data_IF_047819591228
#
_entry.id   IF_047819591228
#
_cell.length_a   1.000
_cell.length_b   1.000
_cell.length_c   1.000
_cell.angle_alpha   90.00
_cell.angle_beta   90.00
_cell.angle_gamma   90.00
#
_symmetry.space_group_name_H-M   'P 1'
#
loop_
_entity.id
_entity.type
_entity.pdbx_description
1 polymer ?
#
# COMPACT_ATOMS: atom_id res chain seq x y z
N UNK A 1 19.69 13.60 7.39
CA UNK A 1 19.21 12.52 6.71
C UNK A 1 17.91 11.77 8.17
N UNK A 2 16.99 11.87 7.53
CA UNK A 2 15.77 11.62 8.78
C UNK A 2 15.50 9.86 8.90
N UNK A 3 16.16 8.87 10.01
CA UNK A 3 15.45 7.82 9.87
C UNK A 3 13.84 7.82 9.96
N UNK A 4 13.16 6.69 8.97
CA UNK A 4 11.72 6.55 9.11
C UNK A 4 11.36 5.25 9.40
N UNK A 5 10.75 4.54 9.54
CA UNK A 5 10.12 2.78 10.57
C UNK A 5 9.71 2.70 8.53
N UNK A 6 8.93 3.08 7.66
CA UNK A 6 8.83 2.54 6.45
C UNK A 6 8.82 3.65 5.47
N UNK A 7 8.97 3.41 4.13
CA UNK A 7 8.24 4.12 3.29
C UNK A 7 7.55 3.12 2.34
N UNK A 8 6.36 3.47 1.82
CA UNK A 8 5.65 2.78 0.54
C UNK A 8 5.33 3.37 -1.04
N UNK A 9 6.08 3.03 -1.61
CA UNK A 9 4.79 3.54 -3.19
C UNK A 9 4.63 2.79 -3.99
N UNK A 10 3.56 3.12 -4.55
CA UNK A 10 2.69 2.38 -5.48
C UNK A 10 3.03 2.43 -6.64
N UNK A 11 3.03 1.11 -7.42
CA UNK A 11 3.69 0.53 -8.71
C UNK A 11 1.73 0.66 -9.40
N UNK A 12 0.96 0.76 -9.22
CA UNK A 12 -0.43 0.27 -9.62
C UNK A 12 -1.46 0.93 -8.60
N UNK A 13 -2.81 1.38 -8.73
CA UNK A 13 -3.57 2.35 -7.85
C UNK A 13 -4.59 1.00 -8.01
N UNK A 14 -4.55 0.67 -9.42
CA UNK A 14 -5.52 -0.52 -9.78
C UNK A 14 -5.46 -1.96 -8.76
N UNK A 15 -5.99 -2.87 -8.98
CA UNK A 15 -6.09 -4.14 -8.02
C UNK A 15 -7.14 -5.34 -9.15
N UNK A 16 -6.39 -6.28 -8.97
CA UNK A 16 -7.49 -7.39 -9.94
C UNK A 16 -8.38 -8.10 -8.96
N UNK A 17 -8.26 -7.60 -7.47
CA UNK A 17 -8.75 -8.20 -5.77
C UNK A 17 -9.42 -7.39 -5.98
N UNK A 18 -10.94 -7.58 -5.51
CA UNK A 18 -11.78 -5.93 -4.60
C UNK A 18 -11.69 -6.42 -3.46
N UNK A 19 -10.93 -6.74 -2.49
CA UNK A 19 -10.89 -6.56 -1.38
C UNK A 19 -11.47 -5.85 -0.46
N UNK A 20 -12.76 -5.67 0.00
CA UNK A 20 -13.51 -4.98 1.11
C UNK A 20 -12.66 -4.27 2.44
N UNK A 21 -12.87 -3.28 2.39
CA UNK A 21 -11.99 -2.28 3.45
C UNK A 21 -10.82 -2.39 2.82
N UNK A 22 -9.90 -2.32 1.92
CA UNK A 22 -8.84 -1.94 1.34
C UNK A 22 -8.03 -0.53 1.74
N UNK A 23 -7.41 -0.65 2.45
CA UNK A 23 -6.62 0.54 3.04
C UNK A 23 -6.03 1.36 2.31
N UNK A 24 -5.76 1.03 0.84
CA UNK A 24 -5.40 1.63 0.06
C UNK A 24 -6.67 2.06 -1.16
N UNK A 25 -7.71 1.47 -0.64
CA UNK A 25 -9.00 2.33 -1.58
C UNK A 25 -8.75 1.16 -2.99
N UNK A 26 -7.93 0.28 -3.43
CA UNK A 26 -7.91 0.02 -4.48
C UNK A 26 -8.83 -1.37 -5.50
N UNK A 27 -9.65 -1.69 -4.00
CA UNK A 27 -10.66 -2.26 -4.05
C UNK A 27 -12.44 -1.24 -4.91
N UNK A 28 -12.10 0.74 -5.06
CA UNK A 28 -13.21 0.99 -5.90
C UNK A 28 -12.37 1.03 -6.78
N UNK A 29 -11.67 0.23 -7.65
CA UNK A 29 -11.11 0.66 -9.24
C UNK A 29 -10.45 1.95 -9.55
N UNK A 30 -9.57 2.07 -8.45
CA UNK A 30 -8.87 3.76 -8.95
C UNK A 30 -8.21 3.39 -10.31
N UNK A 31 -8.92 4.51 -10.95
CA UNK A 31 -7.70 4.47 -12.11
C UNK A 31 -7.06 5.44 -12.12
N UNK A 32 -5.48 5.08 -12.58
CA UNK A 32 -4.62 5.74 -12.46
C UNK A 32 -3.59 5.18 -13.72
N UNK A 33 -2.61 5.99 -13.42
CA UNK A 33 -1.36 5.73 -14.40
C UNK A 33 -0.36 5.04 -13.54
N UNK A 34 0.09 4.03 -14.03
CA UNK A 34 1.50 3.25 -13.51
C UNK A 34 2.32 3.88 -13.60
N UNK A 35 2.59 4.12 -12.82
CA UNK A 35 4.36 4.85 -12.92
C UNK A 35 5.30 4.34 -13.53
N UNK A 36 5.86 5.01 -14.26
CA UNK A 36 7.12 5.03 -15.02
C UNK A 36 8.46 4.87 -14.37
N UNK A 37 9.55 4.57 -14.79
CA UNK A 37 11.16 4.72 -13.93
C UNK A 37 10.89 5.78 -13.87
N UNK A 38 11.12 6.68 -14.57
CA UNK A 38 11.22 8.26 -15.11
C UNK A 38 10.40 8.96 -13.92
N UNK A 39 9.54 8.85 -13.92
CA UNK A 39 8.05 8.86 -12.88
C UNK A 39 8.71 8.85 -11.25
N UNK A 40 9.50 7.47 -11.04
CA UNK A 40 9.87 6.84 -9.53
C UNK A 40 10.96 7.64 -9.69
N UNK A 41 11.55 7.59 -10.35
CA UNK A 41 13.10 8.36 -10.49
C UNK A 41 12.69 10.25 -9.98
N UNK A 42 11.67 10.47 -10.60
CA UNK A 42 11.47 11.84 -9.94
C UNK A 42 11.06 11.88 -8.22
N UNK A 43 10.42 11.35 -8.57
CA UNK A 43 9.72 10.76 -6.72
C UNK A 43 10.63 10.82 -5.78
N UNK A 44 11.23 10.03 -6.37
CA UNK A 44 12.62 9.31 -5.04
C UNK A 44 13.73 10.68 -5.24
N UNK A 45 14.17 11.06 -6.19
CA UNK A 45 15.20 11.89 -6.64
C UNK A 45 14.92 13.22 -4.88
N UNK A 46 13.73 13.57 -4.95
CA UNK A 46 13.36 14.53 -3.72
C UNK A 46 13.34 13.85 -2.24
N UNK A 47 14.09 12.92 -2.34
CA UNK A 47 13.65 12.39 -0.57
C UNK A 47 14.67 11.30 -0.34
N UNK A 48 15.67 10.82 -1.17
CA UNK A 48 16.41 9.68 -0.86
C UNK A 48 18.07 10.02 -0.65
N UNK A 49 18.11 11.93 -0.49
CA UNK A 49 19.16 12.18 0.38
C UNK A 49 18.66 12.95 1.33
N UNK A 50 17.55 12.73 1.92
CA UNK A 50 16.98 13.50 2.99
C UNK A 50 15.97 12.38 3.96
N UNK A 51 15.48 11.11 3.48
CA UNK A 51 15.25 10.11 4.54
C UNK A 51 15.88 8.31 4.51
N UNK A 52 15.77 8.43 5.58
CA UNK A 52 16.72 6.79 5.30
C UNK A 52 15.22 5.68 5.98
N UNK A 53 14.81 4.98 4.93
CA UNK A 53 13.56 4.36 5.52
C UNK A 53 14.18 2.71 6.02
N UNK A 54 14.04 2.52 7.46
CA UNK A 54 14.08 0.79 7.32
C UNK A 54 13.41 0.02 6.46
N UNK A 55 12.91 0.02 6.23
CA UNK A 55 11.81 -0.66 5.45
C UNK A 55 10.83 -0.05 4.21
N UNK A 56 11.65 -0.31 2.80
CA UNK A 56 11.06 0.36 1.40
C UNK A 56 10.04 -0.79 0.85
N UNK A 57 8.63 -0.53 0.67
CA UNK A 57 7.93 -1.44 0.06
C UNK A 57 7.09 -0.85 -1.12
N UNK A 58 7.69 -1.62 -1.95
CA UNK A 58 6.76 -1.74 -3.37
C UNK A 58 5.56 -2.51 -3.78
N UNK A 59 4.43 -1.47 -3.65
CA UNK A 59 2.92 -2.47 -3.13
C UNK A 59 2.43 -1.41 -4.56
N UNK A 60 1.09 -1.57 -3.91
CA UNK A 60 -0.30 -0.93 -4.70
C UNK A 60 -1.35 -1.42 -4.25
N UNK A 61 -2.19 -1.51 -5.31
CA UNK A 61 -3.38 -2.02 -5.41
C UNK A 61 -2.65 -3.39 -5.94
N UNK A 62 -2.43 -3.80 -7.30
CA UNK A 62 -1.05 -5.20 -7.59
C UNK A 62 -0.41 -4.84 -8.08
N UNK A 63 1.16 -4.85 -7.57
CA UNK A 63 2.24 -4.31 -8.43
C UNK A 63 2.41 -5.02 -9.75
N UNK A 64 2.17 -6.36 -9.80
CA UNK A 64 2.47 -7.19 -10.95
C UNK A 64 1.48 -6.66 -11.80
N UNK A 65 0.83 -5.99 -12.09
CA UNK A 65 0.30 -4.93 -13.47
C UNK A 65 1.25 -4.10 -14.02
N UNK A 66 1.90 -3.33 -13.34
CA UNK A 66 3.18 -2.58 -13.93
C UNK A 66 3.80 -3.53 -14.86
N UNK A 67 4.01 -3.11 -16.27
CA UNK A 67 5.30 -3.63 -16.81
C UNK A 67 6.45 -3.56 -16.53
N UNK A 68 6.84 -2.13 -16.06
CA UNK A 68 7.85 -1.73 -15.32
C UNK A 68 8.54 -2.52 -14.21
N UNK A 69 8.26 -3.47 -13.68
CA UNK A 69 8.12 -3.97 -12.17
C UNK A 69 9.00 -4.12 -12.17
N UNK A 70 10.44 -4.64 -13.14
CA UNK A 70 11.81 -4.94 -12.85
C UNK A 70 12.77 -3.50 -12.59
N UNK A 71 12.60 -2.53 -13.72
CA UNK A 71 13.23 -1.58 -13.60
C UNK A 71 12.71 -0.62 -12.18
N UNK A 72 11.87 -0.83 -11.77
CA UNK A 72 11.53 -0.42 -10.34
C UNK A 72 12.17 -0.79 -9.44
N UNK A 73 12.10 -2.15 -9.26
CA UNK A 73 12.87 -2.98 -7.61
C UNK A 73 14.53 -2.62 -7.92
N UNK A 74 15.07 -1.99 -9.39
CA UNK A 74 16.11 -1.46 -9.45
C UNK A 74 16.72 -0.16 -9.03
N UNK A 75 15.55 0.86 -9.56
CA UNK A 75 15.75 2.02 -8.93
C UNK A 75 15.68 2.41 -6.96
N UNK A 76 14.74 1.70 -6.79
CA UNK A 76 14.23 1.66 -5.25
C UNK A 76 15.37 0.73 -4.47
N UNK A 77 16.40 -0.25 -5.01
CA UNK A 77 17.50 -0.12 -4.14
C UNK A 77 18.76 0.54 -4.55
N UNK A 78 18.86 1.25 -5.56
CA UNK A 78 19.44 2.19 -6.14
C UNK A 78 19.79 3.33 -5.00
N UNK A 79 17.99 3.66 -4.99
CA UNK A 79 17.70 5.16 -4.16
C UNK A 79 18.07 4.77 -2.76
N UNK A 80 17.67 3.85 -2.19
CA UNK A 80 18.02 3.15 -0.49
C UNK A 80 18.46 1.82 -0.36
N UNK A 81 20.17 2.17 -0.94
CA UNK A 81 20.88 0.83 -0.84
C UNK A 81 20.77 0.00 0.63
N UNK A 82 20.54 0.25 1.73
CA UNK A 82 20.40 -0.33 3.26
C UNK A 82 19.40 -0.13 3.33
N UNK A 83 18.37 0.13 2.95
CA UNK A 83 16.88 -0.24 3.18
C UNK A 83 16.56 -1.73 2.70
N UNK A 84 15.52 -2.39 3.86
CA UNK A 84 14.94 -4.05 3.66
C UNK A 84 13.68 -3.54 2.76
N UNK A 85 14.33 -3.87 1.61
CA UNK A 85 13.49 -3.39 0.26
C UNK A 85 12.12 -4.93 -0.04
N UNK A 86 10.85 -4.73 -0.46
CA UNK A 86 9.81 -5.49 0.26
C UNK A 86 8.85 -5.23 -1.30
N UNK A 87 8.88 -6.05 -1.93
CA UNK A 87 7.48 -6.18 -3.08
C UNK A 87 6.48 -7.14 -2.24
N UNK A 88 5.41 -6.54 -2.28
CA UNK A 88 3.82 -7.06 -1.73
C UNK A 88 2.91 -7.03 -3.02
N UNK A 89 2.47 -8.11 -2.98
CA UNK A 89 1.83 -8.93 -3.93
C UNK A 89 0.66 -9.72 -3.70
N UNK A 90 -0.39 -9.89 -4.77
CA UNK A 90 -1.52 -10.67 -4.39
C UNK A 90 -1.20 -12.23 -4.96
N UNK A 91 -0.17 -12.43 -5.92
CA UNK A 91 0.54 -13.28 -6.32
C UNK A 91 0.17 -13.66 -7.51
N UNK A 92 -1.11 -13.29 -8.05
CA UNK A 92 -1.74 -13.90 -9.37
C UNK A 92 -1.24 -13.55 -10.92
N UNK A 93 -0.43 -12.76 -10.55
CA UNK A 93 0.39 -12.47 -12.10
C UNK A 93 1.86 -12.67 -12.17
N UNK A 94 2.07 -13.98 -10.51
CA UNK A 94 3.89 -13.74 -10.99
C UNK A 94 4.41 -14.78 -12.15
N UNK A 95 3.54 -15.45 -13.05
CA UNK A 95 3.86 -16.31 -14.12
C UNK A 95 4.17 -15.19 -15.61
N UNK A 96 3.72 -14.17 -15.45
CA UNK A 96 3.96 -12.81 -16.24
C UNK A 96 5.54 -12.16 -16.12
N UNK A 97 6.02 -12.77 -15.31
CA UNK A 97 7.48 -11.90 -14.66
C UNK A 97 8.35 -12.54 -14.69
N UNK A 98 8.94 -13.30 -15.72
CA UNK A 98 9.83 -14.55 -15.42
C UNK A 98 11.08 -14.01 -15.04
N UNK A 99 11.62 -12.61 -15.08
CA UNK A 99 13.05 -12.21 -14.66
C UNK A 99 12.47 -12.13 -13.21
N UNK A 100 11.62 -11.92 -12.67
CA UNK A 100 11.12 -11.51 -11.08
C UNK A 100 12.35 -12.62 -10.32
N UNK A 101 11.88 -13.35 -10.12
CA UNK A 101 12.73 -14.23 -9.14
C UNK A 101 14.47 -14.12 -8.76
N UNK A 102 14.81 -14.19 -9.93
CA UNK A 102 16.51 -13.29 -10.44
C UNK A 102 16.50 -12.25 -9.84
N UNK A 103 15.85 -11.01 -10.02
CA UNK A 103 16.03 -9.62 -9.52
C UNK A 103 16.19 -9.56 -8.51
N UNK A 104 14.66 -10.23 -7.42
CA UNK A 104 14.38 -10.72 -6.44
C UNK A 104 15.91 -10.77 -5.44
N UNK A 105 16.97 -11.91 -6.22
CA UNK A 105 17.81 -12.19 -5.09
C UNK A 105 19.15 -10.78 -5.55
N UNK A 106 19.04 -10.53 -6.75
CA UNK A 106 20.52 -9.50 -6.74
C UNK A 106 19.73 -8.26 -6.10
N UNK A 107 18.78 -7.88 -6.01
CA UNK A 107 18.41 -6.76 -5.14
C UNK A 107 18.07 -6.55 -3.88
N UNK A 108 18.40 -8.03 -3.26
CA UNK A 108 18.01 -8.53 -1.92
C UNK A 108 16.46 -7.83 -1.28
N UNK A 109 15.37 -8.21 -2.82
CA UNK A 109 14.02 -7.63 -2.04
C UNK A 109 13.67 -9.10 -1.77
N UNK A 110 12.96 -8.87 -0.76
CA UNK A 110 12.37 -9.95 -0.06
C UNK A 110 10.39 -9.92 -0.80
N UNK A 111 9.85 -10.98 -1.32
CA UNK A 111 8.51 -11.07 -1.37
C UNK A 111 8.07 -11.12 -0.77
N UNK A 112 6.94 -10.41 -0.24
CA UNK A 112 5.57 -10.93 0.96
C UNK A 112 4.28 -11.09 -0.68
N UNK A 113 3.95 -12.77 -0.52
CA UNK A 113 2.81 -12.99 -1.08
C UNK A 113 1.60 -13.10 -0.04
N UNK A 114 0.59 -11.82 -0.48
CA UNK A 114 -0.85 -11.83 0.46
C UNK A 114 -1.86 -12.83 -0.26
N UNK A 115 -2.07 -13.49 0.65
CA UNK A 115 -3.46 -14.29 0.37
C UNK A 115 -4.63 -13.68 1.68
N UNK A 116 -5.86 -13.04 0.27
CA UNK A 116 -6.37 -12.18 0.97
C UNK A 116 -7.93 -13.18 1.11
N UNK A 117 -8.24 -14.30 1.10
CA UNK A 117 -9.22 -15.02 0.74
C UNK A 117 -8.92 -16.60 1.19
N UNK A 118 -10.10 -17.11 1.35
CA UNK A 118 -10.12 -18.57 1.78
C UNK A 118 -11.72 -19.06 1.51
N UNK A 119 -12.01 -18.49 0.56
CA UNK A 119 -13.32 -19.19 -0.30
C UNK A 119 -12.44 -19.77 -1.82
N UNK A 120 -12.92 -21.07 -2.40
CA UNK A 120 -12.80 -21.90 -3.12
C UNK A 120 -12.18 -21.73 -4.50
N UNK A 121 -12.69 -20.54 -5.23
CA UNK A 121 -12.77 -19.66 -6.52
C UNK A 121 -11.68 -19.70 -6.32
N UNK A 122 -10.99 -17.83 -5.24
CA UNK A 122 -9.90 -17.81 -4.48
C UNK A 122 -9.05 -18.55 -4.44
N UNK A 123 -9.04 -19.49 -3.77
CA UNK A 123 -7.89 -20.45 -3.47
C UNK A 123 -7.20 -21.16 -4.58
N UNK A 124 -8.24 -21.93 -5.61
CA UNK A 124 -7.77 -22.18 -6.86
C UNK A 124 -6.67 -21.61 -7.47
N UNK A 125 -6.92 -20.27 -7.53
CA UNK A 125 -5.80 -19.29 -8.31
C UNK A 125 -4.89 -18.92 -7.27
N UNK A 126 -5.07 -18.89 -6.15
CA UNK A 126 -3.97 -18.42 -5.23
C UNK A 126 -2.79 -19.99 -4.66
N UNK A 127 -3.12 -21.00 -5.33
CA UNK A 127 -2.76 -22.22 -5.24
C UNK A 127 -1.34 -22.31 -6.43
N UNK A 128 -2.11 -21.64 -7.71
CA UNK A 128 -1.01 -21.72 -8.94
C UNK A 128 -0.01 -20.66 -8.24
N UNK A 129 -0.18 -19.11 -7.71
CA UNK A 129 0.83 -18.61 -7.26
C UNK A 129 1.84 -19.21 -5.85
N UNK A 130 1.06 -20.31 -5.25
CA UNK A 130 1.97 -21.22 -4.40
C UNK A 130 2.63 -22.33 -5.35
N UNK A 131 2.40 -22.65 -5.90
CA UNK A 131 3.62 -23.54 -7.01
C UNK A 131 4.10 -22.86 -7.54
N UNK A 132 4.20 -21.63 -8.18
CA UNK A 132 4.88 -20.80 -8.57
C UNK A 132 5.86 -20.41 -7.58
N UNK A 133 5.57 -19.61 -6.58
CA UNK A 133 6.55 -19.74 -4.92
C UNK A 133 7.46 -20.81 -4.46
N UNK A 134 6.95 -22.18 -4.61
CA UNK A 134 7.86 -22.99 -4.51
C UNK A 134 8.91 -23.32 -5.03
N UNK A 135 8.92 -23.53 -6.78
CA UNK A 135 9.22 -23.52 -7.56
C UNK A 135 10.63 -22.43 -7.66
N UNK A 136 10.16 -21.26 -7.54
CA UNK A 136 10.99 -19.94 -7.18
C UNK A 136 11.94 -20.47 -6.06
N UNK A 137 11.76 -21.14 -4.97
CA UNK A 137 12.80 -21.32 -3.87
C UNK A 137 13.47 -22.23 -4.04
N UNK A 138 12.94 -23.59 -4.95
CA UNK A 138 14.05 -24.72 -5.52
C UNK A 138 15.20 -24.30 -6.60
N UNK A 139 14.62 -23.27 -7.71
CA UNK A 139 15.42 -22.84 -8.53
C UNK A 139 16.54 -21.56 -8.18
N UNK A 140 15.84 -20.57 -7.80
CA UNK A 140 17.01 -19.86 -7.07
C UNK A 140 17.39 -19.81 -5.36
N UNK A 141 18.27 -20.05 -5.29
CA UNK A 141 18.91 -20.11 -3.63
C UNK A 141 19.18 -18.91 -3.24
N UNK A 142 18.73 -18.69 -1.94
CA UNK A 142 18.66 -17.13 -1.44
C UNK A 142 17.62 -16.69 -1.28
N UNK A 143 16.92 -16.69 -2.36
CA UNK A 143 15.33 -16.04 -2.73
C UNK A 143 14.52 -15.64 -1.27
N UNK A 144 14.41 -14.57 -1.06
CA UNK A 144 13.60 -14.37 0.13
C UNK A 144 12.30 -14.26 -0.41
N UNK A 145 11.00 -15.05 0.20
CA UNK A 145 9.49 -15.16 0.18
C UNK A 145 8.68 -15.39 1.38
N UNK A 146 7.85 -14.43 1.05
CA UNK A 146 6.78 -15.29 2.81
C UNK A 146 5.56 -14.60 2.45
N UNK A 147 4.85 -15.94 2.36
CA UNK A 147 3.41 -15.89 2.81
C UNK A 147 2.75 -15.12 3.88
N UNK A 148 1.93 -14.52 3.53
CA UNK A 148 0.86 -14.12 4.61
C UNK A 148 -0.32 -14.27 4.43
N UNK A 149 -0.82 -14.50 5.62
CA UNK A 149 -2.02 -14.56 5.52
C UNK A 149 -3.12 -13.45 6.35
N UNK A 150 -3.11 -12.41 4.83
CA UNK A 150 -3.86 -11.05 5.27
C UNK A 150 -5.51 -11.34 5.56
N UNK A 151 -6.12 -12.51 4.85
CA UNK A 151 -7.80 -12.39 5.57
C UNK A 151 -7.34 -12.93 7.00
N UNK A 152 -7.01 -13.04 7.96
CA UNK A 152 -7.10 -12.66 9.21
C UNK A 152 -6.92 -12.26 10.03
N UNK A 153 -6.33 -10.84 9.27
CA UNK A 153 -6.40 -9.19 9.87
C UNK A 153 -7.32 -8.06 9.29
N UNK A 154 -8.21 -8.61 8.41
CA UNK A 154 -9.27 -7.49 8.15
C UNK A 154 -10.38 -7.11 9.02
N UNK A 155 -9.63 -5.54 9.01
CA UNK A 155 -10.99 -4.81 9.58
C UNK A 155 -11.59 -3.61 9.36
N UNK A 156 -12.53 -3.15 9.58
CA UNK A 156 -13.16 -1.82 8.86
C UNK A 156 -12.53 -0.90 8.86
N UNK A 157 -12.16 0.17 8.25
CA UNK A 157 -11.41 1.43 7.54
C UNK A 157 -12.29 2.24 7.67
N UNK A 158 -13.61 2.31 7.13
CA UNK A 158 -14.89 2.92 6.90
C UNK A 158 -15.92 2.26 7.40
N UNK A 159 -16.85 3.08 7.71
CA UNK A 159 -18.36 2.73 7.68
C UNK A 159 -18.89 2.51 6.69
N UNK A 160 -20.00 1.84 5.94
CA UNK A 160 -20.82 2.06 4.84
C UNK A 160 -21.89 2.39 5.45
N UNK A 161 -22.77 3.56 4.45
CA UNK A 161 -24.06 3.88 4.75
C UNK A 161 -25.07 4.61 3.41
N UNK A 162 -25.91 3.87 3.04
CA UNK A 162 -26.11 4.17 1.73
C UNK A 162 -25.46 3.80 0.75
N UNK A 163 -25.08 2.57 1.12
CA UNK A 163 -23.68 2.04 0.11
C UNK A 163 -22.84 3.23 -0.54
N UNK A 164 -21.96 4.09 0.81
CA UNK A 164 -21.32 4.95 0.16
C UNK A 164 -20.50 4.87 1.72
N UNK A 165 -18.46 4.65 1.54
CA UNK A 165 -18.10 4.97 2.41
C UNK A 165 -18.15 6.36 3.44
N UNK A 166 -18.00 5.56 4.64
CA UNK A 166 -18.88 7.20 5.89
C UNK A 166 -17.46 6.95 6.69
N UNK A 167 -16.06 8.09 7.05
CA UNK A 167 -15.49 8.14 7.96
C UNK A 167 -16.45 7.60 9.06
N UNK A 168 -15.25 7.00 10.33
CA UNK A 168 -16.11 7.28 12.01
C UNK A 168 -15.87 8.41 12.34
N UNK A 169 -15.77 8.43 13.57
CA UNK A 169 -16.02 9.66 14.65
C UNK A 169 -14.87 9.33 15.76
N UNK A 170 -14.09 9.16 15.86
CA UNK A 170 -13.26 8.32 17.12
C UNK A 170 -12.50 9.60 17.59
N UNK A 171 -11.91 9.61 18.62
CA UNK A 171 -10.51 10.04 19.11
C UNK A 171 -9.30 9.80 18.70
N UNK A 172 -8.68 10.66 17.87
CA UNK A 172 -7.76 10.32 17.13
C UNK A 172 -6.18 9.66 17.86
N UNK A 173 -6.05 9.81 19.23
CA UNK A 173 -5.08 9.76 19.85
C UNK A 173 -5.59 7.17 20.21
N UNK A 174 -6.70 7.24 19.95
CA UNK A 174 -7.23 5.92 20.54
C UNK A 174 -7.04 5.63 18.89
N UNK A 175 -7.46 5.73 18.22
CA UNK A 175 -7.52 5.39 16.56
C UNK A 175 -6.31 5.06 15.96
N UNK A 176 -5.12 5.83 16.37
CA UNK A 176 -3.75 5.67 16.30
C UNK A 176 -3.13 4.37 17.10
N UNK A 177 -3.70 4.46 18.10
CA UNK A 177 -2.83 3.65 19.18
C UNK A 177 -2.90 1.99 18.10
N UNK A 178 -4.43 1.86 17.86
CA UNK A 178 -4.83 0.80 17.13
C UNK A 178 -4.26 0.56 15.75
N UNK A 179 -4.09 1.33 15.19
CA UNK A 179 -3.68 1.43 13.86
C UNK A 179 -2.54 0.88 13.50
N UNK A 180 -3.12 -0.32 12.38
CA UNK A 180 -2.54 -1.25 12.01
C UNK A 180 -0.70 -0.08 10.67
N UNK A 181 -1.25 0.79 10.36
CA UNK A 181 -0.50 1.67 9.44
C UNK A 181 0.13 2.62 9.77
N UNK A 182 0.03 2.84 11.31
CA UNK A 182 1.00 3.82 11.41
C UNK A 182 2.14 4.41 11.56
N UNK A 183 2.77 3.15 10.88
CA UNK A 183 3.98 3.19 10.31
C UNK A 183 3.97 3.34 9.01
N UNK A 184 3.54 3.12 8.02
CA UNK A 184 3.25 3.15 6.76
C UNK A 184 3.32 4.44 5.88
N UNK A 185 4.40 5.16 6.01
CA UNK A 185 4.87 6.38 5.52
C UNK A 185 4.54 6.73 3.81
N UNK A 186 3.27 6.81 3.22
CA UNK A 186 3.43 6.80 1.00
C UNK A 186 4.44 7.99 0.50
N UNK A 187 4.88 7.51 -0.16
CA UNK A 187 5.43 8.36 -1.40
C UNK A 187 4.36 8.40 -2.45
N UNK A 188 4.02 9.64 -2.75
CA UNK A 188 3.21 10.04 -3.54
C UNK A 188 2.45 11.37 -4.10
N UNK A 189 2.75 11.69 -5.22
CA UNK A 189 3.09 12.74 -5.86
C UNK A 189 3.96 13.86 -5.19
N UNK A 190 5.18 13.22 -5.31
CA UNK A 190 6.15 13.69 -4.59
C UNK A 190 6.47 14.38 -3.35
N UNK A 191 4.72 14.13 -2.22
CA UNK A 191 4.81 14.03 -1.18
C UNK A 191 4.95 13.12 0.12
N UNK A 192 5.34 13.02 1.27
CA UNK A 192 5.04 12.37 1.99
C UNK A 192 3.52 12.43 2.56
N UNK A 193 3.01 11.46 2.47
CA UNK A 193 2.04 10.95 3.56
C UNK A 193 2.08 10.20 4.96
N UNK A 194 1.22 10.31 6.06
CA UNK A 194 1.13 9.84 6.89
C UNK A 194 0.72 7.77 6.96
N UNK A 195 -0.22 7.72 5.96
CA UNK A 195 -0.83 6.42 5.89
C UNK A 195 -1.14 6.34 4.42
N UNK A 196 -1.45 5.21 3.83
CA UNK A 196 -2.17 5.29 2.86
C UNK A 196 -3.60 5.78 2.27
N UNK A 197 -4.55 5.44 3.40
CA UNK A 197 -5.65 6.64 3.95
C UNK A 197 -5.52 7.85 3.47
N UNK A 198 -4.67 8.65 3.78
CA UNK A 198 -4.85 10.46 3.33
C UNK A 198 -3.79 10.30 1.84
N UNK A 199 -3.13 9.37 1.49
CA UNK A 199 -2.67 9.12 0.25
C UNK A 199 -3.06 9.22 -0.58
N UNK A 200 -4.38 8.34 -0.88
CA UNK A 200 -5.25 7.96 -1.64
C UNK A 200 -6.84 8.14 -1.92
N UNK A 201 -7.34 8.96 -0.34
CA UNK A 201 -8.53 9.02 -0.87
C UNK A 201 -8.87 10.26 -1.57
N UNK A 202 -8.41 10.91 -2.35
CA UNK A 202 -8.55 11.98 -3.16
C UNK A 202 -9.28 11.18 -4.26
N UNK A 203 -8.30 10.23 -4.60
CA UNK A 203 -8.57 8.89 -6.00
C UNK A 203 -9.72 8.23 -5.67
N UNK A 204 -10.20 7.47 -4.44
CA UNK A 204 -11.54 7.14 -4.25
C UNK A 204 -12.66 8.27 -4.01
N UNK A 205 -12.61 9.51 -3.80
CA UNK A 205 -13.68 10.06 -3.01
C UNK A 205 -14.01 10.47 -4.93
N UNK A 206 -13.24 10.53 -6.02
CA UNK A 206 -13.48 11.08 -7.24
C UNK A 206 -13.85 9.76 -7.94
N UNK A 207 -13.35 8.58 -7.64
CA UNK A 207 -14.05 7.46 -8.54
C UNK A 207 -15.32 7.05 -7.96
N UNK A 208 -15.68 7.53 -6.61
CA UNK A 208 -17.06 7.57 -6.29
C UNK A 208 -17.92 8.87 -6.27
N UNK A 209 -17.62 9.92 -6.70
CA UNK A 209 -17.82 10.85 -6.69
C UNK A 209 -18.46 11.36 -5.41
N UNK A 210 -17.62 11.26 -4.66
CA UNK A 210 -18.02 12.04 -2.77
C UNK A 210 -17.70 13.00 -2.31
N UNK A 211 -16.71 13.70 -3.29
CA UNK A 211 -16.07 14.67 -3.12
C UNK A 211 -16.74 16.19 -2.06
N UNK A 212 -18.10 15.74 -1.99
CA UNK A 212 -18.60 17.31 -1.52
C UNK A 212 -19.83 16.69 -0.22
N UNK A 213 -19.15 15.38 0.23
CA UNK A 213 -19.41 14.76 1.34
C UNK A 213 -18.65 15.14 2.68
N UNK A 214 -19.29 16.22 3.23
CA UNK A 214 -19.27 17.01 4.38
C UNK A 214 -18.33 16.01 5.31
N UNK A 215 -18.48 14.96 5.65
CA UNK A 215 -17.90 14.24 6.63
C UNK A 215 -16.05 13.96 6.41
N UNK A 216 -16.33 13.68 4.94
CA UNK A 216 -14.68 13.43 4.65
C UNK A 216 -13.99 15.40 4.77
N UNK A 217 -14.26 15.97 4.96
CA UNK A 217 -13.53 17.18 4.99
C UNK A 217 -12.10 17.48 5.57
N UNK A 218 -12.27 16.81 6.94
CA UNK A 218 -10.70 16.32 7.37
C UNK A 218 -9.50 16.29 7.01
N UNK A 219 -9.75 14.98 5.91
CA UNK A 219 -8.80 14.52 4.77
C UNK A 219 -8.72 15.08 3.92
N UNK A 220 -9.69 15.98 3.13
CA UNK A 220 -9.32 16.69 2.06
C UNK A 220 -8.74 18.12 2.82
N UNK A 221 -8.68 18.42 4.09
CA UNK A 221 -7.69 19.76 4.57
C UNK A 221 -6.31 19.00 4.93
N UNK A 222 -6.23 17.73 4.77
CA UNK A 222 -4.79 17.60 5.22
C UNK A 222 -3.56 17.89 4.37
N UNK A 223 -3.00 18.48 5.10
CA UNK A 223 -1.57 18.60 4.51
C UNK A 223 -0.40 17.75 4.38
N UNK A 224 0.01 17.15 2.99
CA UNK A 224 1.40 16.18 3.12
C UNK A 224 2.33 16.87 2.97
N UNK A 225 3.34 16.41 3.86
CA UNK A 225 4.83 16.82 3.71
C UNK A 225 5.26 16.92 2.39
N UNK A 226 5.30 18.02 1.62
CA UNK A 226 6.13 18.32 0.49
C UNK A 226 7.43 18.30 0.21
N UNK A 227 7.72 18.13 -0.55
CA UNK A 227 9.60 17.98 -1.15
C UNK A 227 10.12 19.29 -0.78
N UNK A 228 9.68 20.46 -0.87
CA UNK A 228 10.30 22.00 -0.42
C UNK A 228 10.26 22.13 1.34
N UNK A 229 9.81 20.81 2.16
CA UNK A 229 9.94 20.81 3.56
C UNK A 229 11.33 20.88 3.79
N UNK A 230 11.74 22.21 5.37
CA UNK A 230 12.60 22.31 5.16
C UNK A 230 12.64 21.17 6.34
N UNK A 231 14.52 21.01 6.85
CA UNK A 231 14.82 19.70 7.99
C UNK A 231 13.69 19.74 9.19
N UNK A 232 13.10 20.84 9.84
CA UNK A 232 12.78 20.95 10.79
C UNK A 232 11.29 20.30 10.42
N UNK A 233 10.52 20.64 9.62
CA UNK A 233 9.13 20.58 8.83
C UNK A 233 9.00 19.17 8.65
N UNK A 234 10.35 18.16 8.15
CA UNK A 234 10.38 17.19 8.05
C UNK A 234 10.33 16.46 9.61
N UNK A 235 10.99 16.69 10.56
CA UNK A 235 11.12 15.99 11.39
C UNK A 235 10.06 15.95 12.43
N UNK A 236 9.27 17.53 12.55
CA UNK A 236 7.94 17.68 12.85
C UNK A 236 6.96 16.26 11.87
N UNK A 237 6.87 16.53 10.50
CA UNK A 237 6.14 15.40 9.93
C UNK A 237 6.94 13.65 10.53
N UNK A 238 8.03 13.59 10.73
CA UNK A 238 8.12 12.07 11.22
C UNK A 238 7.35 11.85 12.96
N UNK A 239 7.89 12.94 13.72
CA UNK A 239 7.68 12.80 15.10
C UNK A 239 6.67 12.92 15.12
N UNK A 240 5.73 13.33 14.95
CA UNK A 240 4.14 13.36 14.84
C UNK A 240 3.68 12.57 14.71
N UNK A 241 3.11 11.90 16.03
CA UNK A 241 2.07 10.57 15.62
C UNK A 241 0.91 10.43 15.25
N UNK A 242 -0.07 10.78 16.45
CA UNK A 242 -1.80 10.81 16.25
C UNK A 242 -1.80 12.24 15.57
N UNK A 243 -2.12 12.58 14.89
CA UNK A 243 -2.96 13.98 13.75
C UNK A 243 -4.76 13.37 14.25
N UNK A 244 -5.12 14.69 13.71
CA UNK A 244 -6.87 15.14 13.85
C UNK A 244 -7.14 14.13 12.73
N UNK A 245 -6.39 13.85 11.48
CA UNK A 245 -7.23 13.18 10.84
C UNK A 245 -7.38 11.78 10.86
N UNK A 246 -6.46 10.95 12.29
CA UNK A 246 -6.60 9.77 13.17
C UNK A 246 -8.34 9.83 13.27
N UNK A 247 -9.07 10.67 13.62
CA UNK A 247 -10.28 10.27 14.06
C UNK A 247 -11.46 9.94 13.31
N UNK A 248 -10.99 10.30 12.10
CA UNK A 248 -11.71 9.32 10.90
C UNK A 248 -11.78 7.75 10.73
N UNK A 249 -10.02 7.52 11.51
CA UNK A 249 -10.73 5.92 11.80
C UNK A 249 -11.17 5.20 12.58
N UNK A 250 -10.94 4.07 12.85
CA UNK A 250 -11.84 3.17 14.35
C UNK A 250 -10.93 3.08 15.20
N UNK A 251 -11.61 3.64 16.44
CA UNK A 251 -10.97 3.51 17.97
C UNK A 251 -10.87 1.93 18.37
N UNK A 252 -11.48 1.03 18.10
CA UNK A 252 -11.93 -0.12 18.49
C UNK A 252 -11.54 -1.16 17.19
N UNK A 253 -10.88 -2.16 17.23
CA UNK A 253 -10.64 -3.45 16.13
C UNK A 253 -12.01 -3.51 15.72
N UNK A 254 -12.65 -3.53 14.45
CA UNK A 254 -14.15 -3.48 13.70
C UNK A 254 -13.54 -4.61 13.25
N UNK A 255 -13.55 -6.06 13.23
CA UNK A 255 -13.22 -7.47 11.80
C UNK A 255 -14.62 -7.55 11.63
N UNK A 256 -14.43 -7.68 10.72
CA UNK A 256 -15.97 -8.33 9.51
C UNK A 256 -15.41 -9.93 8.57
N UNK A 257 -16.53 -10.54 8.19
CA UNK A 257 -16.13 -11.40 7.78
C UNK A 257 -15.84 -11.19 6.11
N UNK A 258 -14.55 -11.32 5.72
CA UNK A 258 -14.61 -10.66 3.82
C UNK A 258 -15.09 -11.56 3.06
N UNK A 259 -15.94 -11.01 2.14
CA UNK A 259 -16.29 -11.94 1.09
C UNK A 259 -15.00 -12.32 -0.15
N UNK A 260 -15.90 -12.90 -0.63
CA UNK A 260 -14.56 -13.60 -1.87
C UNK A 260 -14.13 -12.25 -2.55
N UNK A 261 -12.74 -12.18 -2.75
CA UNK A 261 -12.19 -10.78 -2.90
C UNK A 261 -12.06 -11.02 -4.57
N UNK A 262 -12.11 -12.12 -5.35
CA UNK A 262 -12.31 -12.34 -6.75
C UNK A 262 -13.59 -12.22 -7.07
N UNK A 263 -14.88 -11.27 -6.28
CA UNK A 263 -16.12 -10.96 -6.59
C UNK A 263 -16.71 -9.06 -6.60
N UNK A 264 -17.06 -8.93 -7.34
CA UNK A 264 -17.63 -7.35 -6.96
C UNK A 264 -18.43 -7.58 -5.24
N UNK A 265 -18.23 -6.24 -4.91
CA UNK A 265 -18.71 -5.99 -3.42
C UNK A 265 -19.97 -5.08 -4.05
N UNK A 266 -20.53 -5.21 -2.94
CA UNK A 266 -22.07 -4.50 -3.25
C UNK A 266 -21.90 -3.45 -3.24
N UNK A 267 -20.53 -2.22 -2.57
CA UNK A 267 -20.35 -0.99 -2.86
C UNK A 267 -20.18 -0.66 -4.26
N UNK A 268 -21.04 0.27 -4.98
CA UNK A 268 -21.46 0.58 -6.41
C UNK A 268 -20.58 2.12 -6.18
#
# INVERSE_FOLDING_TARGET
MIDIPALEFHLAHGCNLLCQQCSHYSNFHLAGQMPTPDDARVEYSHWSHRIRPNRFALLGGEPLLNPHLIEHLWLARESWPNSHLMLVTNGFFLDRHPDLPGTLVETDCRLEVSQHGTHEPYLARFDEARKTVWQWRADFPGIQIKIRKSHRGWMRQYRVEDGKPMPFNSKPAAAFKICMQKTCTQLFRRCLFKCPALAYHALMERRLRIETVPAWKMFRDYKACPPSANADELRSFVETKAIPQCGLCPSKRVPFKHPDPTQRSEIR
#
